data_IF_853843453161
#
_entry.id   IF_853843453161
#
_cell.length_a   1.000
_cell.length_b   1.000
_cell.length_c   1.000
_cell.angle_alpha   90.00
_cell.angle_beta   90.00
_cell.angle_gamma   90.00
#
_symmetry.space_group_name_H-M   'P 1'
#
loop_
_entity.id
_entity.type
_entity.pdbx_description
1 polymer ?
#
# COMPACT_ATOMS: atom_id res chain seq x y z
N UNK A 1 8.98 -12.50 25.41
CA UNK A 1 8.55 -12.89 27.00
C UNK A 1 7.63 -14.40 26.56
N UNK A 2 7.24 -15.05 26.43
CA UNK A 2 6.58 -16.00 26.00
C UNK A 2 5.74 -16.57 27.55
N UNK A 3 4.82 -16.82 27.76
CA UNK A 3 3.72 -18.03 28.11
C UNK A 3 2.25 -17.57 28.25
N UNK A 4 1.75 -19.19 28.27
CA UNK A 4 0.03 -19.65 27.54
C UNK A 4 -1.14 -20.51 28.45
N UNK A 5 -1.98 -20.59 27.80
CA UNK A 5 -2.70 -22.09 28.34
C UNK A 5 -4.09 -21.64 29.03
N UNK A 6 -5.25 -21.56 28.17
CA UNK A 6 -6.36 -22.67 28.23
C UNK A 6 -6.87 -23.11 29.53
N UNK A 7 -8.38 -22.52 30.27
CA UNK A 7 -8.75 -23.85 30.46
C UNK A 7 -10.71 -23.33 30.33
N UNK A 8 -11.25 -24.31 29.68
CA UNK A 8 -13.22 -24.52 29.49
C UNK A 8 -13.56 -25.34 30.93
N UNK A 9 -14.85 -24.91 31.21
CA UNK A 9 -16.08 -25.71 31.88
C UNK A 9 -17.49 -25.32 31.71
N UNK A 10 -18.46 -26.13 31.10
CA UNK A 10 -19.72 -25.80 30.99
C UNK A 10 -20.53 -25.78 32.51
N UNK A 11 -22.01 -25.12 32.42
CA UNK A 11 -22.83 -25.35 33.14
C UNK A 11 -24.51 -25.67 32.27
N UNK A 12 -24.74 -26.76 32.06
CA UNK A 12 -25.92 -27.03 32.04
C UNK A 12 -27.29 -27.14 32.87
N UNK A 13 -28.53 -26.57 32.78
CA UNK A 13 -29.55 -26.33 33.40
C UNK A 13 -30.97 -26.32 32.14
N UNK A 14 -31.33 -27.74 32.48
CA UNK A 14 -32.72 -27.66 31.64
C UNK A 14 -34.02 -27.46 32.50
N UNK A 15 -35.29 -26.24 31.67
CA UNK A 15 -36.19 -26.44 32.49
C UNK A 15 -37.20 -26.39 31.44
N UNK A 16 -38.07 -27.67 31.70
CA UNK A 16 -39.44 -27.67 30.27
C UNK A 16 -40.39 -26.63 31.11
N UNK A 17 -40.82 -26.02 30.40
CA UNK A 17 -42.85 -25.85 30.49
C UNK A 17 -42.96 -26.03 29.28
N UNK A 18 -44.04 -26.59 28.70
CA UNK A 18 -45.51 -27.05 27.61
C UNK A 18 -46.70 -26.25 28.20
N UNK A 19 -46.49 -25.45 27.46
CA UNK A 19 -48.20 -25.31 27.42
C UNK A 19 -48.70 -24.54 25.89
N UNK A 20 -49.14 -25.05 25.12
CA UNK A 20 -50.13 -25.06 23.56
C UNK A 20 -50.08 -23.88 22.91
N UNK A 21 -49.99 -23.72 21.64
CA UNK A 21 -50.75 -23.69 20.19
C UNK A 21 -51.23 -22.06 20.28
N UNK A 22 -50.12 -21.66 19.52
CA UNK A 22 -51.03 -20.78 17.95
C UNK A 22 -50.02 -20.79 16.87
N UNK A 23 -50.38 -21.80 16.07
CA UNK A 23 -49.52 -21.51 14.97
C UNK A 23 -49.79 -20.25 13.98
N UNK A 24 -48.75 -19.63 14.26
CA UNK A 24 -48.49 -18.61 13.41
C UNK A 24 -46.64 -18.88 12.96
N UNK A 25 -46.89 -19.67 11.27
CA UNK A 25 -45.61 -19.88 10.60
C UNK A 25 -44.68 -18.54 10.79
N UNK A 26 -44.30 -18.11 11.65
CA UNK A 26 -43.30 -16.99 12.00
C UNK A 26 -42.17 -17.48 10.68
N UNK A 27 -42.21 -17.19 9.71
CA UNK A 27 -41.11 -17.03 8.69
C UNK A 27 -39.79 -16.99 9.37
N UNK A 28 -38.58 -17.84 10.16
CA UNK A 28 -37.74 -17.50 10.80
C UNK A 28 -36.75 -16.12 9.80
N UNK A 29 -36.95 -15.02 10.44
CA UNK A 29 -36.41 -13.78 10.04
C UNK A 29 -34.96 -14.43 9.91
N UNK A 30 -34.36 -14.38 8.66
CA UNK A 30 -33.11 -14.68 8.45
C UNK A 30 -32.70 -12.80 8.64
N UNK A 31 -32.34 -13.17 10.22
CA UNK A 31 -31.12 -11.64 10.42
C UNK A 31 -30.24 -12.24 9.05
N UNK A 32 -29.68 -11.72 8.17
CA UNK A 32 -28.91 -11.87 6.83
C UNK A 32 -27.69 -10.87 7.12
N UNK A 33 -26.75 -12.37 8.19
CA UNK A 33 -25.74 -11.64 8.31
C UNK A 33 -24.99 -11.02 7.22
N UNK A 34 -24.92 -9.72 6.54
CA UNK A 34 -24.49 -9.55 5.41
C UNK A 34 -22.94 -10.26 4.58
N UNK A 35 -23.23 -10.81 3.58
CA UNK A 35 -21.84 -11.78 2.90
C UNK A 35 -20.42 -11.13 3.17
N UNK A 36 -19.78 -11.51 3.11
CA UNK A 36 -18.07 -11.10 3.38
C UNK A 36 -18.17 -10.09 1.64
N UNK A 37 -18.03 -10.85 1.31
CA UNK A 37 -18.53 -9.91 -0.69
C UNK A 37 -19.47 -8.68 -0.20
N UNK A 38 -20.66 -8.09 0.51
CA UNK A 38 -21.17 -7.46 0.72
C UNK A 38 -20.63 -6.10 1.37
N UNK A 39 -19.83 -6.59 2.45
CA UNK A 39 -19.33 -5.74 4.08
C UNK A 39 -18.21 -5.42 2.72
N UNK A 40 -17.07 -6.20 2.21
CA UNK A 40 -16.29 -5.21 1.11
C UNK A 40 -16.67 -4.83 0.21
N UNK A 41 -17.63 -4.87 -0.32
CA UNK A 41 -18.22 -3.85 -1.40
C UNK A 41 -18.95 -2.61 -0.80
N UNK A 42 -19.59 -2.55 0.21
CA UNK A 42 -19.57 -1.43 0.99
C UNK A 42 -18.76 -0.52 1.78
N UNK A 43 -18.00 -0.90 2.14
CA UNK A 43 -16.23 -0.31 2.84
C UNK A 43 -15.93 0.19 1.57
N UNK A 44 -15.98 -0.22 0.52
CA UNK A 44 -15.32 0.58 -0.76
C UNK A 44 -15.83 1.75 -1.27
N UNK A 45 -17.28 1.38 -1.07
CA UNK A 45 -18.67 2.17 -1.81
C UNK A 45 -18.70 3.55 -0.80
N UNK A 46 -18.22 2.97 0.55
CA UNK A 46 -17.90 4.33 1.84
C UNK A 46 -16.87 5.15 1.44
N UNK A 47 -15.63 4.52 1.29
CA UNK A 47 -14.22 5.20 0.38
C UNK A 47 -14.18 5.73 -0.62
N UNK A 48 -15.51 5.33 -1.62
CA UNK A 48 -15.32 5.95 -3.18
C UNK A 48 -16.44 7.17 -2.81
N UNK A 49 -17.51 7.30 -1.94
CA UNK A 49 -18.08 8.43 -1.62
C UNK A 49 -17.47 9.51 -0.64
N UNK A 50 -16.60 9.51 -0.26
CA UNK A 50 -15.79 10.17 0.49
C UNK A 50 -14.58 10.38 -0.03
N UNK A 51 -14.13 10.25 -1.49
CA UNK A 51 -12.71 10.80 -2.08
C UNK A 51 -11.81 10.10 -1.49
N UNK A 52 -12.00 8.98 -0.86
CA UNK A 52 -10.74 7.81 -0.43
C UNK A 52 -10.65 7.10 -1.75
N UNK A 53 -11.62 6.73 -2.40
CA UNK A 53 -11.13 5.76 -3.28
C UNK A 53 -11.51 5.99 -4.49
N UNK A 54 -10.63 6.14 -5.95
CA UNK A 54 -11.30 5.83 -7.58
C UNK A 54 -10.19 5.54 -8.07
N UNK A 55 -11.09 4.00 -8.54
CA UNK A 55 -10.03 2.84 -9.40
C UNK A 55 -10.80 1.75 -9.16
N UNK A 56 -9.96 0.88 -9.52
CA UNK A 56 -10.16 -0.44 -9.16
C UNK A 56 -10.01 -1.63 -8.08
N UNK A 57 -10.51 -2.63 -7.66
CA UNK A 57 -10.10 -3.26 -6.20
C UNK A 57 -10.36 -4.68 -6.45
N UNK A 58 -9.79 -6.04 -6.00
CA UNK A 58 -9.93 -7.09 -6.14
C UNK A 58 -9.48 -7.50 -4.70
N UNK A 59 -10.39 -8.51 -3.91
CA UNK A 59 -10.33 -9.22 -2.94
C UNK A 59 -10.77 -11.31 -3.03
N UNK A 60 -9.34 -11.94 -3.24
CA UNK A 60 -9.50 -13.62 -3.35
C UNK A 60 -9.01 -13.85 -1.96
N UNK A 61 -10.14 -14.48 -1.68
CA UNK A 61 -9.77 -15.80 -0.90
C UNK A 61 -9.62 -17.37 -1.34
N UNK A 62 -8.23 -18.40 -0.98
CA UNK A 62 -8.27 -19.82 -1.68
C UNK A 62 -8.55 -19.79 -2.46
N UNK A 63 -7.97 -18.61 -3.96
CA UNK A 63 -8.38 -18.79 -5.61
C UNK A 63 -9.58 -18.29 -6.01
N UNK A 64 -10.57 -17.90 -4.57
CA UNK A 64 -11.93 -17.77 -5.06
C UNK A 64 -11.82 -15.86 -4.90
N UNK A 65 -12.46 -15.41 -5.89
CA UNK A 65 -13.03 -13.67 -6.14
C UNK A 65 -13.48 -13.53 -5.38
N UNK A 66 -13.74 -12.80 -4.13
CA UNK A 66 -14.78 -12.38 -3.50
C UNK A 66 -15.40 -10.87 -3.95
N UNK A 67 -14.57 -10.50 -4.33
CA UNK A 67 -14.48 -9.09 -4.91
C UNK A 67 -14.24 -8.50 -6.09
N UNK A 68 -14.10 -7.92 -7.44
CA UNK A 68 -13.32 -7.50 -8.28
C UNK A 68 -14.33 -6.35 -8.96
N UNK A 69 -14.40 -5.07 -8.96
CA UNK A 69 -15.54 -4.67 -9.19
C UNK A 69 -14.25 -2.31 -8.92
N UNK A 70 -14.85 -1.81 -10.20
CA UNK A 70 -14.29 -0.46 -10.32
C UNK A 70 -15.33 0.39 -9.93
N UNK A 71 -14.90 1.57 -9.11
CA UNK A 71 -15.40 2.48 -8.18
C UNK A 71 -14.85 4.26 -8.97
N UNK A 72 -15.96 4.95 -9.09
CA UNK A 72 -15.40 6.39 -9.30
C UNK A 72 -15.13 6.48 -10.80
N UNK A 73 -14.54 7.30 -11.35
CA UNK A 73 -14.05 7.19 -12.79
C UNK A 73 -12.73 7.15 -13.27
N UNK A 74 -12.50 6.74 -14.23
CA UNK A 74 -11.54 6.13 -15.54
C UNK A 74 -11.39 7.61 -15.73
N UNK A 75 -12.03 8.19 -16.31
CA UNK A 75 -11.85 10.07 -16.13
C UNK A 75 -13.17 10.83 -15.57
N UNK A 76 -12.53 11.60 -15.21
CA UNK A 76 -13.77 12.34 -14.33
C UNK A 76 -14.39 13.34 -15.04
N UNK A 77 -13.67 13.63 -16.33
CA UNK A 77 -14.21 15.45 -17.27
C UNK A 77 -15.67 14.45 -18.21
N UNK A 78 -15.25 13.15 -18.46
CA UNK A 78 -16.11 12.33 -19.10
C UNK A 78 -17.14 11.49 -18.52
N UNK A 79 -16.90 11.21 -17.10
CA UNK A 79 -17.67 10.33 -16.23
C UNK A 79 -17.94 8.75 -16.90
N UNK A 80 -16.43 8.54 -17.40
CA UNK A 80 -15.88 7.39 -17.76
C UNK A 80 -16.34 6.47 -16.45
N UNK A 81 -16.70 5.30 -15.80
CA UNK A 81 -16.82 4.95 -15.02
C UNK A 81 -15.40 3.87 -14.83
N UNK A 82 -14.50 3.91 -13.84
CA UNK A 82 -13.76 2.70 -13.43
C UNK A 82 -14.69 1.43 -13.49
N UNK A 83 -13.51 0.36 -14.26
CA UNK A 83 -14.35 -1.19 -14.24
C UNK A 83 -12.73 -2.06 -14.10
N UNK A 84 -13.06 -3.37 -13.74
CA UNK A 84 -12.10 -4.79 -13.80
C UNK A 84 -11.08 -4.66 -14.84
N UNK A 85 -11.15 -3.82 -16.08
CA UNK A 85 -10.32 -3.76 -17.19
C UNK A 85 -9.90 -2.28 -17.24
N UNK A 86 -9.94 -1.40 -16.91
CA UNK A 86 -8.90 -0.44 -16.71
C UNK A 86 -7.68 -0.54 -16.45
N UNK A 87 -7.17 0.02 -17.03
CA UNK A 87 -5.73 0.19 -17.21
C UNK A 87 -5.38 1.23 -16.29
N UNK A 88 -4.35 0.52 -15.32
CA UNK A 88 -3.47 1.35 -14.69
C UNK A 88 -2.43 1.66 -14.51
N UNK A 89 -1.05 2.05 -14.03
CA UNK A 89 0.14 2.30 -14.26
C UNK A 89 0.77 0.92 -12.72
N UNK A 90 1.13 -0.02 -12.35
CA UNK A 90 1.14 -0.45 -10.94
C UNK A 90 2.52 0.09 -10.67
N UNK A 91 3.61 0.99 -11.36
CA UNK A 91 4.57 1.83 -10.53
C UNK A 91 5.28 0.87 -9.78
N UNK A 92 5.55 0.62 -8.59
CA UNK A 92 6.57 0.34 -7.75
C UNK A 92 6.43 -1.31 -7.60
N UNK A 93 5.03 -1.61 -8.12
CA UNK A 93 4.76 -3.32 -7.68
C UNK A 93 5.70 -3.73 -8.94
N UNK A 94 6.17 -2.95 -9.96
CA UNK A 94 7.20 -3.78 -11.60
C UNK A 94 8.51 -4.13 -10.55
N UNK A 95 8.86 -3.52 -9.49
CA UNK A 95 10.15 -4.46 -8.85
C UNK A 95 9.91 -5.53 -8.55
N UNK A 96 8.48 -6.10 -7.82
CA UNK A 96 8.21 -7.82 -7.91
C UNK A 96 8.63 -8.49 -9.10
N UNK A 97 8.03 -7.97 -10.28
CA UNK A 97 8.42 -8.60 -11.61
C UNK A 97 9.75 -8.44 -11.84
N UNK A 98 10.82 -7.56 -11.42
CA UNK A 98 12.23 -7.45 -11.55
C UNK A 98 12.87 -8.46 -11.31
N UNK A 99 12.22 -8.20 -9.39
CA UNK A 99 13.32 -9.47 -8.99
C UNK A 99 12.70 -10.81 -9.38
N UNK A 100 11.68 -10.98 -9.66
CA UNK A 100 11.64 -12.42 -9.89
C UNK A 100 12.49 -12.95 -11.77
N UNK A 101 12.66 -11.99 -12.77
CA UNK A 101 13.47 -12.40 -13.44
C UNK A 101 14.73 -12.41 -13.45
N UNK A 102 15.33 -11.22 -12.02
CA UNK A 102 16.41 -11.93 -11.92
C UNK A 102 16.69 -13.13 -10.84
N UNK A 103 15.48 -13.71 -10.39
CA UNK A 103 16.14 -14.85 -9.30
C UNK A 103 15.77 -15.93 -10.77
N UNK A 104 14.88 -15.91 -11.73
CA UNK A 104 14.87 -16.95 -13.04
C UNK A 104 16.02 -17.11 -13.72
N UNK A 105 16.68 -15.87 -13.61
CA UNK A 105 18.32 -15.83 -14.27
C UNK A 105 19.04 -16.07 -13.49
N UNK A 106 19.09 -16.17 -12.29
CA UNK A 106 20.09 -17.01 -11.16
C UNK A 106 19.37 -18.60 -11.36
N UNK A 107 18.21 -19.26 -11.54
CA UNK A 107 18.36 -20.71 -11.35
C UNK A 107 18.77 -21.16 -13.06
N UNK A 108 19.02 -20.10 -13.51
CA UNK A 108 19.78 -20.92 -14.78
C UNK A 108 20.72 -20.34 -15.03
N UNK A 109 21.53 -20.00 -13.60
CA UNK A 109 23.06 -19.95 -13.48
C UNK A 109 23.54 -18.80 -14.73
N UNK A 110 22.92 -18.12 -14.94
CA UNK A 110 22.96 -16.41 -15.82
C UNK A 110 23.58 -15.54 -15.10
N UNK A 111 23.14 -15.62 -13.89
CA UNK A 111 23.69 -14.53 -12.70
C UNK A 111 23.44 -15.26 -11.40
N UNK A 112 24.36 -14.50 -10.32
CA UNK A 112 24.22 -14.85 -8.93
C UNK A 112 24.04 -13.62 -8.27
N UNK A 113 23.10 -13.25 -7.41
CA UNK A 113 22.62 -12.28 -6.54
C UNK A 113 23.38 -11.74 -5.46
N UNK A 114 24.72 -12.91 -5.77
CA UNK A 114 25.50 -12.41 -4.80
C UNK A 114 27.17 -11.90 -5.76
N UNK A 115 26.97 -11.73 -6.85
CA UNK A 115 27.76 -11.32 -7.85
C UNK A 115 27.77 -9.85 -7.85
N UNK A 116 29.23 -9.32 -8.02
CA UNK A 116 29.51 -8.03 -7.69
C UNK A 116 28.64 -7.14 -9.07
N UNK A 117 28.07 -5.97 -8.30
CA UNK A 117 27.69 -4.92 -9.93
C UNK A 117 28.92 -4.65 -10.59
N UNK A 118 30.26 -4.36 -10.41
CA UNK A 118 31.30 -4.37 -10.98
C UNK A 118 31.38 -5.43 -12.23
N UNK A 119 31.06 -6.91 -12.49
CA UNK A 119 31.12 -8.08 -13.29
C UNK A 119 29.92 -7.55 -14.38
N UNK A 120 29.21 -6.33 -14.23
CA UNK A 120 28.26 -6.01 -14.72
C UNK A 120 27.78 -4.18 -15.95
N UNK A 121 29.11 -4.02 -14.59
CA UNK A 121 29.76 -2.48 -14.69
C UNK A 121 30.79 -2.35 -14.26
N UNK A 122 32.12 -2.45 -15.06
CA UNK A 122 33.48 -2.40 -14.78
C UNK A 122 33.80 -1.38 -14.06
N UNK A 123 33.43 0.22 -14.28
CA UNK A 123 33.73 1.35 -13.96
C UNK A 123 32.73 1.81 -13.44
N UNK A 124 32.04 1.60 -12.55
CA UNK A 124 30.49 1.55 -11.36
C UNK A 124 31.94 1.65 -10.20
N UNK A 125 31.37 3.19 -9.86
CA UNK A 125 32.26 3.55 -8.39
C UNK A 125 32.01 2.49 -7.48
N UNK A 126 32.98 1.97 -6.63
CA UNK A 126 32.74 0.83 -5.99
C UNK A 126 32.17 -0.41 -6.05
N UNK A 127 31.86 -0.52 -7.55
CA UNK A 127 30.84 -1.48 -7.92
C UNK A 127 31.09 -2.78 -7.69
N UNK A 128 32.59 -3.08 -7.12
CA UNK A 128 33.33 -3.99 -6.53
C UNK A 128 32.35 -4.71 -5.18
N UNK A 129 32.08 -3.90 -3.98
CA UNK A 129 31.43 -3.48 -3.11
C UNK A 129 30.10 -3.84 -2.58
N UNK A 130 29.51 -3.73 -4.24
CA UNK A 130 28.03 -3.47 -4.10
C UNK A 130 27.26 -4.73 -4.64
N UNK A 131 26.50 -5.92 -4.00
CA UNK A 131 26.13 -7.24 -5.35
C UNK A 131 24.49 -7.03 -5.42
N UNK A 132 24.37 -7.75 -6.59
CA UNK A 132 22.48 -7.86 -7.34
C UNK A 132 21.81 -7.84 -6.06
N UNK A 133 21.98 -8.62 -4.82
CA UNK A 133 21.38 -8.80 -3.55
C UNK A 133 21.11 -7.25 -2.65
N UNK A 134 22.63 -6.06 -2.69
CA UNK A 134 22.16 -5.16 -2.42
C UNK A 134 20.79 -4.42 -3.30
N UNK A 135 21.09 -4.36 -4.42
CA UNK A 135 19.96 -3.85 -4.87
C UNK A 135 19.10 -4.55 -4.84
N UNK A 136 18.52 -5.27 -5.10
CA UNK A 136 16.98 -5.95 -4.81
C UNK A 136 16.43 -5.62 -3.12
N UNK A 137 17.01 -5.64 -2.51
CA UNK A 137 17.09 -5.55 -0.90
C UNK A 137 17.19 -4.04 -0.28
N UNK A 138 17.11 -2.94 -1.33
CA UNK A 138 17.58 -1.60 -0.73
C UNK A 138 18.46 -1.26 -0.22
N UNK A 139 19.56 -1.86 0.33
CA UNK A 139 21.17 -2.08 0.92
C UNK A 139 21.51 -1.38 0.21
N UNK A 140 22.08 -1.16 -1.58
CA UNK A 140 23.49 -0.50 -1.98
C UNK A 140 24.14 0.31 -1.40
N UNK A 141 23.36 1.35 -0.91
CA UNK A 141 23.79 2.72 -0.77
C UNK A 141 23.93 3.59 -2.11
N UNK A 142 24.02 3.42 -3.46
CA UNK A 142 23.49 4.36 -4.23
C UNK A 142 22.85 5.07 -4.29
N UNK A 143 23.28 6.49 -4.96
CA UNK A 143 22.27 7.92 -4.75
C UNK A 143 20.83 7.03 -5.95
N UNK A 144 19.80 7.47 -5.54
CA UNK A 144 18.91 7.71 -6.03
C UNK A 144 18.05 9.00 -7.03
N UNK A 145 18.00 8.14 -8.12
CA UNK A 145 18.43 9.46 -9.44
C UNK A 145 16.58 10.01 -9.35
N UNK A 146 15.81 9.78 -8.68
CA UNK A 146 14.15 10.47 -8.01
C UNK A 146 14.88 11.53 -7.49
N UNK A 147 16.13 11.65 -6.51
CA UNK A 147 16.27 12.77 -5.60
C UNK A 147 16.72 13.67 -6.29
N UNK A 148 16.91 13.66 -7.84
CA UNK A 148 17.08 14.83 -8.97
C UNK A 148 16.44 15.07 -9.82
N UNK A 149 15.57 13.86 -9.86
CA UNK A 149 14.21 14.36 -11.20
C UNK A 149 12.90 13.79 -10.54
N UNK A 150 11.47 14.35 -10.55
CA UNK A 150 10.51 15.18 -9.79
C UNK A 150 9.30 15.54 -10.68
N UNK A 151 7.99 15.10 -10.23
CA UNK A 151 7.22 15.15 -10.64
C UNK A 151 7.20 16.95 -11.37
N UNK A 152 7.78 17.90 -11.02
CA UNK A 152 7.91 19.21 -11.74
C UNK A 152 9.38 19.62 -12.54
N UNK A 153 10.06 18.40 -13.33
CA UNK A 153 11.30 18.33 -13.92
C UNK A 153 9.98 17.20 -15.49
N UNK A 154 9.04 18.75 -15.53
CA UNK A 154 7.99 18.04 -16.75
C UNK A 154 9.17 17.88 -18.33
N UNK A 155 10.00 18.37 -18.46
CA UNK A 155 10.62 18.54 -19.46
C UNK A 155 11.23 17.57 -19.42
N UNK A 156 12.00 16.33 -18.22
CA UNK A 156 12.25 15.36 -18.76
C UNK A 156 11.38 14.44 -18.54
N UNK A 157 10.48 13.94 -17.93
CA UNK A 157 9.65 13.19 -17.32
C UNK A 157 8.52 12.52 -18.47
N UNK A 158 7.96 13.66 -19.00
CA UNK A 158 6.78 13.93 -19.86
C UNK A 158 7.36 12.81 -21.20
N UNK A 159 8.38 12.42 -21.59
CA UNK A 159 8.95 12.39 -22.66
C UNK A 159 10.05 11.28 -22.28
N UNK A 160 9.68 10.26 -23.71
CA UNK A 160 10.84 9.19 -23.69
C UNK A 160 12.55 9.67 -23.43
N UNK A 161 12.98 9.08 -22.47
CA UNK A 161 14.09 9.40 -21.92
C UNK A 161 15.53 7.98 -22.11
N UNK A 162 16.60 8.63 -23.14
CA UNK A 162 17.35 7.18 -23.02
C UNK A 162 18.16 6.45 -21.87
N UNK A 163 18.28 5.52 -21.41
CA UNK A 163 18.55 4.77 -20.51
C UNK A 163 20.03 5.50 -19.63
N UNK A 164 20.94 5.84 -20.60
CA UNK A 164 22.33 6.25 -20.16
C UNK A 164 22.15 7.75 -19.65
N UNK A 165 20.95 8.56 -19.85
CA UNK A 165 20.84 9.72 -19.49
C UNK A 165 20.48 9.26 -17.90
N UNK A 166 19.45 8.94 -17.83
CA UNK A 166 18.92 8.01 -16.49
C UNK A 166 20.32 7.70 -15.65
N UNK A 167 20.99 6.81 -16.02
CA UNK A 167 22.32 6.56 -15.46
C UNK A 167 23.25 7.48 -15.22
N UNK A 168 23.50 8.76 -16.01
CA UNK A 168 24.45 9.46 -15.60
C UNK A 168 23.78 10.58 -14.68
N UNK A 169 22.96 10.51 -14.18
CA UNK A 169 22.68 11.58 -13.01
C UNK A 169 23.10 10.97 -11.55
N UNK A 170 23.28 9.27 -11.56
CA UNK A 170 23.89 8.74 -10.01
C UNK A 170 24.77 8.30 -10.41
N UNK A 171 25.90 7.93 -11.98
CA UNK A 171 26.65 6.56 -12.15
C UNK A 171 27.82 7.48 -11.33
N UNK A 172 28.23 8.63 -10.91
CA UNK A 172 29.51 9.20 -10.66
C UNK A 172 28.97 9.48 -9.35
N UNK A 173 27.94 9.57 -8.78
CA UNK A 173 27.71 9.95 -7.17
C UNK A 173 27.99 9.56 -5.87
N UNK A 174 28.73 9.58 -4.97
CA UNK A 174 29.19 9.00 -3.67
C UNK A 174 28.36 8.00 -2.92
N UNK A 175 28.40 7.12 -2.70
CA UNK A 175 27.62 5.99 -1.64
C UNK A 175 27.10 7.16 -1.09
N UNK A 176 25.72 6.59 -0.24
CA UNK A 176 25.22 7.57 0.61
C UNK A 176 25.85 6.57 2.00
N UNK A 177 26.10 5.47 2.13
CA UNK A 177 26.29 4.32 2.86
C UNK A 177 26.70 3.28 2.56
N UNK A 178 28.07 2.80 2.94
CA UNK A 178 28.22 1.66 3.10
C UNK A 178 27.07 0.30 2.43
N UNK A 179 27.50 -0.06 1.56
CA UNK A 179 26.50 -1.79 1.22
C UNK A 179 26.26 -2.38 2.03
N UNK A 180 25.29 -2.57 2.37
CA UNK A 180 24.67 -3.51 3.81
C UNK A 180 24.67 -3.30 4.96
N UNK A 181 24.81 -1.90 5.02
CA UNK A 181 24.92 -1.23 6.27
C UNK A 181 23.43 -0.95 6.98
N UNK A 182 22.70 0.00 6.06
CA UNK A 182 21.44 0.69 5.96
C UNK A 182 20.15 0.06 5.18
N UNK A 183 19.29 0.66 5.19
CA UNK A 183 18.14 0.16 4.11
C UNK A 183 18.20 1.75 3.69
N UNK A 184 17.77 1.92 2.17
CA UNK A 184 17.12 3.12 1.90
C UNK A 184 16.97 3.10 0.38
N UNK A 185 15.20 2.87 0.26
CA UNK A 185 14.62 3.00 -0.72
C UNK A 185 15.34 3.57 -2.07
N UNK A 186 15.44 2.58 -3.22
CA UNK A 186 16.40 2.92 -4.21
C UNK A 186 15.87 2.99 -6.05
N UNK A 187 15.70 3.65 -6.43
CA UNK A 187 14.90 3.64 -7.94
C UNK A 187 16.05 2.89 -8.55
N UNK A 188 17.07 3.88 -8.12
CA UNK A 188 18.70 3.54 -9.66
C UNK A 188 18.91 1.91 -9.10
N UNK A 189 18.86 1.53 -8.17
CA UNK A 189 19.24 0.28 -7.88
C UNK A 189 18.50 -0.81 -8.84
N UNK A 190 16.84 -1.03 -9.23
CA UNK A 190 16.56 -1.41 -9.51
C UNK A 190 16.37 -1.36 -11.01
N UNK A 191 17.03 0.03 -11.59
CA UNK A 191 17.23 0.45 -12.91
C UNK A 191 18.14 -0.29 -13.45
N UNK A 192 19.32 -0.32 -12.38
CA UNK A 192 20.65 -1.11 -12.74
C UNK A 192 19.86 -2.42 -12.91
N UNK A 193 19.32 -3.44 -12.44
CA UNK A 193 18.64 -4.45 -12.52
C UNK A 193 18.10 -4.64 -13.69
N UNK A 194 17.51 -3.70 -13.87
CA UNK A 194 16.73 -4.00 -15.88
C UNK A 194 17.83 -3.98 -16.77
N UNK A 195 18.72 -2.87 -16.71
CA UNK A 195 19.64 -2.96 -17.42
C UNK A 195 21.25 -4.35 -17.54
N UNK A 196 21.12 -5.30 -15.74
CA UNK A 196 21.59 -6.17 -15.45
C UNK A 196 20.65 -7.17 -16.48
N UNK A 197 19.77 -7.17 -16.46
CA UNK A 197 18.83 -8.63 -17.32
C UNK A 197 19.06 -7.98 -18.73
N UNK A 198 19.07 -6.87 -19.50
CA UNK A 198 19.23 -6.73 -20.73
C UNK A 198 20.67 -7.41 -21.53
N UNK A 199 22.09 -6.79 -20.20
CA UNK A 199 23.20 -7.42 -20.51
C UNK A 199 23.59 -8.69 -20.46
N UNK A 200 22.88 -10.02 -19.46
CA UNK A 200 22.92 -11.32 -19.47
C UNK A 200 22.06 -11.96 -20.58
N UNK A 201 20.98 -11.68 -20.88
CA UNK A 201 19.86 -12.00 -21.93
C UNK A 201 20.07 -11.47 -23.35
N UNK A 202 20.89 -10.67 -23.68
CA UNK A 202 20.63 -9.91 -25.33
C UNK A 202 19.44 -9.23 -25.69
N UNK A 203 18.68 -9.36 -24.80
CA UNK A 203 17.13 -8.81 -25.10
C UNK A 203 16.94 -7.36 -24.07
N UNK A 204 15.91 -6.63 -25.16
CA UNK A 204 15.13 -5.75 -23.97
C UNK A 204 14.75 -6.17 -22.51
N UNK A 205 14.33 -5.22 -21.65
CA UNK A 205 14.02 -6.12 -20.36
C UNK A 205 12.38 -6.07 -20.45
N UNK A 206 11.92 -5.03 -21.44
CA UNK A 206 10.22 -5.44 -21.77
C UNK A 206 10.34 -6.79 -22.18
N UNK A 207 10.97 -7.08 -23.12
CA UNK A 207 11.00 -8.17 -23.89
C UNK A 207 11.10 -9.44 -22.98
N UNK A 208 11.92 -9.79 -21.91
CA UNK A 208 12.04 -10.24 -21.11
C UNK A 208 11.11 -10.74 -20.23
N UNK A 209 10.91 -9.63 -19.99
CA UNK A 209 9.35 -9.78 -18.75
C UNK A 209 8.40 -10.09 -19.26
N UNK A 210 7.65 -9.61 -20.42
CA UNK A 210 6.74 -10.31 -21.99
C UNK A 210 7.15 -11.58 -21.48
N UNK A 211 8.38 -12.52 -22.41
CA UNK A 211 8.50 -13.61 -22.63
C UNK A 211 8.26 -14.44 -21.15
N UNK A 212 8.79 -14.00 -19.92
CA UNK A 212 9.27 -14.72 -18.66
C UNK A 212 7.57 -14.83 -18.07
N UNK A 213 7.15 -13.79 -18.08
CA UNK A 213 5.51 -13.22 -16.71
C UNK A 213 4.51 -13.52 -17.75
N UNK A 214 4.63 -12.10 -18.57
CA UNK A 214 3.00 -11.66 -18.98
C UNK A 214 2.38 -12.83 -20.16
N UNK A 215 3.65 -13.48 -20.62
CA UNK A 215 3.02 -14.70 -21.88
C UNK A 215 2.56 -15.84 -20.96
N UNK A 216 3.52 -16.65 -20.28
CA UNK A 216 2.97 -17.94 -19.81
C UNK A 216 1.75 -17.36 -18.44
N UNK A 217 1.13 -16.55 -18.02
CA UNK A 217 0.32 -16.10 -17.20
C UNK A 217 -0.80 -15.92 -18.05
N UNK A 218 -0.69 -15.53 -19.46
CA UNK A 218 -1.92 -14.70 -19.92
C UNK A 218 -1.95 -13.48 -19.93
N UNK A 219 -1.52 -12.38 -19.40
CA UNK A 219 -0.86 -11.09 -18.84
C UNK A 219 -1.44 -10.17 -20.03
N UNK A 220 -2.18 -10.40 -20.76
CA UNK A 220 -2.89 -9.95 -22.03
C UNK A 220 -3.03 -8.27 -21.80
N UNK A 221 -3.11 -7.64 -20.88
CA UNK A 221 -3.69 -5.74 -20.99
C UNK A 221 -2.67 -5.46 -19.70
N UNK A 222 -1.17 -6.26 -19.64
CA UNK A 222 -0.20 -5.78 -18.90
C UNK A 222 0.99 -5.61 -20.40
N UNK A 223 1.47 -4.34 -19.46
CA UNK A 223 2.88 -3.99 -20.29
C UNK A 223 3.39 -2.65 -20.16
N UNK A 224 3.71 -1.75 -20.62
CA UNK A 224 5.20 -1.13 -20.85
C UNK A 224 4.70 -0.27 -22.06
N UNK A 225 4.95 1.48 -21.78
CA UNK A 225 4.47 2.64 -22.39
C UNK A 225 2.87 2.38 -22.50
N UNK A 226 2.38 3.17 -21.14
CA UNK A 226 1.11 3.61 -20.70
C UNK A 226 0.78 4.86 -21.16
N UNK A 227 1.46 5.43 -21.47
CA UNK A 227 1.31 7.09 -21.94
C UNK A 227 0.61 7.00 -23.36
N UNK A 228 1.07 5.93 -24.33
CA UNK A 228 0.44 6.17 -25.44
C UNK A 228 -0.92 4.93 -25.54
N UNK A 229 -1.14 4.04 -24.74
CA UNK A 229 -2.36 3.74 -24.75
C UNK A 229 -3.40 4.51 -25.04
N UNK A 230 -4.77 3.94 -25.60
CA UNK A 230 -6.10 5.03 -25.84
C UNK A 230 -6.45 5.31 -24.39
N UNK A 231 -7.16 6.21 -24.66
CA UNK A 231 -7.40 7.06 -23.60
C UNK A 231 -8.60 6.29 -22.93
N UNK A 232 -9.60 5.60 -23.69
CA UNK A 232 -10.56 4.99 -23.88
C UNK A 232 -10.17 3.60 -22.79
N UNK A 233 -9.30 3.12 -23.03
CA UNK A 233 -8.72 1.95 -21.99
C UNK A 233 -8.05 2.49 -20.77
N UNK A 234 -7.76 3.15 -20.32
CA UNK A 234 -6.76 3.49 -19.30
C UNK A 234 -7.22 4.90 -18.36
N UNK A 235 -6.81 4.76 -17.37
CA UNK A 235 -7.62 5.65 -16.00
C UNK A 235 -6.31 7.01 -16.61
N UNK A 236 -7.26 8.16 -16.51
CA UNK A 236 -6.64 9.40 -16.27
C UNK A 236 -6.09 9.14 -14.30
N UNK A 237 -4.67 9.86 -14.40
CA UNK A 237 -4.54 10.50 -13.15
C UNK A 237 -4.54 11.80 -13.11
N UNK A 238 -4.91 11.93 -11.25
CA UNK A 238 -5.38 13.26 -10.82
C UNK A 238 -4.38 13.46 -9.58
N UNK A 239 -3.48 14.18 -9.45
CA UNK A 239 -3.15 15.12 -8.21
C UNK A 239 -4.09 15.40 -7.36
N UNK A 240 -5.11 15.93 -7.67
CA UNK A 240 -6.40 15.87 -6.56
C UNK A 240 -7.47 15.84 -7.48
N UNK A 241 -8.29 15.06 -6.39
CA UNK A 241 -9.88 14.50 -7.21
C UNK A 241 -10.35 14.28 -5.76
N UNK A 242 -11.73 15.19 -5.79
CA UNK A 242 -12.47 15.63 -4.76
C UNK A 242 -13.89 16.04 -5.32
N UNK A 243 -14.74 16.54 -4.47
CA UNK A 243 -16.27 16.96 -5.07
C UNK A 243 -15.65 18.91 -5.84
N UNK A 244 -15.19 19.18 -4.83
CA UNK A 244 -14.93 20.59 -5.56
C UNK A 244 -13.79 20.92 -6.36
N UNK A 245 -13.34 19.66 -6.62
CA UNK A 245 -11.04 19.66 -7.58
C UNK A 245 -11.40 18.46 -8.22
N UNK A 246 -10.98 18.76 -9.41
CA UNK A 246 -10.51 17.77 -10.36
C UNK A 246 -9.47 18.59 -10.84
N UNK A 247 -8.34 17.90 -10.46
CA UNK A 247 -6.32 18.42 -10.97
C UNK A 247 -6.15 17.16 -11.57
N UNK A 248 -5.86 16.67 -12.98
CA UNK A 248 -5.11 15.82 -13.75
C UNK A 248 -3.68 16.07 -13.21
N UNK A 249 -2.85 15.23 -12.68
CA UNK A 249 -1.52 14.62 -12.91
C UNK A 249 -0.85 14.71 -14.45
N UNK A 250 -0.14 15.45 -14.79
CA UNK A 250 1.45 15.06 -15.62
C UNK A 250 1.02 13.77 -16.38
N UNK A 251 1.20 13.67 -17.35
CA UNK A 251 2.05 12.01 -17.58
C UNK A 251 3.55 11.67 -16.95
N UNK A 252 3.67 10.56 -16.92
CA UNK A 252 4.89 9.70 -16.58
C UNK A 252 5.26 8.98 -17.78
N UNK A 253 6.67 9.02 -18.16
CA UNK A 253 6.98 7.97 -19.18
C UNK A 253 7.22 7.35 -18.76
N UNK A 254 7.19 5.94 -19.37
CA UNK A 254 7.73 4.88 -18.84
C UNK A 254 9.05 4.26 -19.08
N UNK A 255 9.88 4.93 -19.84
CA UNK A 255 11.08 5.04 -19.67
C UNK A 255 12.05 5.79 -18.70
N UNK A 256 11.37 6.45 -17.72
CA UNK A 256 11.86 6.98 -16.70
C UNK A 256 11.99 6.03 -15.43
N UNK A 257 10.84 5.37 -15.41
CA UNK A 257 10.69 4.31 -14.35
C UNK A 257 11.69 3.45 -14.62
N UNK A 258 11.44 3.03 -16.08
CA UNK A 258 11.83 1.39 -16.06
C UNK A 258 11.76 0.37 -15.40
N UNK A 259 12.71 -0.62 -15.22
CA UNK A 259 12.52 -1.62 -14.43
C UNK A 259 12.05 -0.95 -12.97
N UNK A 260 12.44 -0.15 -12.65
CA UNK A 260 12.20 0.28 -11.31
C UNK A 260 10.13 0.72 -11.04
N UNK A 261 9.51 0.80 -12.10
CA UNK A 261 8.39 1.27 -12.26
C UNK A 261 7.25 1.48 -13.19
N UNK A 262 7.68 0.61 -14.23
CA UNK A 262 7.10 1.36 -15.64
C UNK A 262 5.86 0.39 -16.28
N UNK A 263 5.46 -0.89 -15.42
CA UNK A 263 4.72 -1.87 -15.74
C UNK A 263 3.03 -1.12 -15.35
N UNK A 264 2.06 -1.25 -16.59
CA UNK A 264 0.84 -1.14 -16.08
C UNK A 264 0.11 -2.24 -16.23
N UNK A 265 -0.92 -2.41 -15.73
CA UNK A 265 -2.12 -3.38 -15.76
C UNK A 265 -2.85 -3.33 -15.25
N UNK A 266 -4.35 -4.50 -15.19
CA UNK A 266 -5.68 -4.39 -14.51
C UNK A 266 -5.56 -5.44 -13.83
N UNK A 267 -7.03 -4.78 -12.65
CA UNK A 267 -7.19 -5.93 -11.93
C UNK A 267 -6.77 -7.81 -11.90
N UNK A 268 -7.66 -8.28 -12.99
CA UNK A 268 -7.90 -8.64 -13.62
C UNK A 268 -6.46 -9.74 -13.95
N UNK A 269 -5.38 -9.30 -14.66
CA UNK A 269 -3.85 -9.64 -14.85
C UNK A 269 -3.28 -10.09 -13.30
N UNK A 270 -3.41 -8.91 -13.03
CA UNK A 270 -2.33 -9.00 -11.50
C UNK A 270 -2.94 -9.69 -10.35
N UNK A 271 -4.42 -10.36 -11.27
CA UNK A 271 -4.70 -11.00 -10.30
C UNK A 271 -3.87 -12.64 -10.11
N UNK A 272 -3.53 -12.74 -12.31
CA UNK A 272 -2.81 -13.65 -12.51
C UNK A 272 -1.58 -13.76 -11.96
N UNK A 273 -0.79 -12.63 -11.73
CA UNK A 273 0.34 -12.37 -11.30
C UNK A 273 0.66 -13.02 -9.83
N UNK A 274 -1.05 -12.05 -9.37
CA UNK A 274 -0.72 -12.78 -7.75
C UNK A 274 -0.98 -14.28 -7.31
N UNK A 275 -1.61 -15.26 -8.24
CA UNK A 275 -1.73 -16.28 -7.89
C UNK A 275 -0.33 -16.95 -8.09
N UNK A 276 0.48 -16.40 -9.14
CA UNK A 276 1.92 -17.38 -9.13
C UNK A 276 2.38 -17.21 -8.05
N UNK A 277 2.56 -15.79 -8.01
CA UNK A 277 3.25 -15.08 -6.47
C UNK A 277 2.47 -16.24 -5.17
N UNK A 278 1.42 -16.37 -5.40
CA UNK A 278 1.09 -17.00 -4.20
C UNK A 278 1.09 -18.61 -4.07
N UNK A 279 1.30 -18.97 -5.33
CA UNK A 279 1.57 -21.05 -5.98
C UNK A 279 2.78 -21.32 -6.18
N UNK A 280 3.60 -19.90 -6.09
CA UNK A 280 5.25 -19.74 -5.62
C UNK A 280 5.57 -20.88 -7.20
N UNK A 281 5.22 -19.86 -8.57
CA UNK A 281 5.28 -20.51 -9.58
C UNK A 281 6.22 -19.25 -10.61
N UNK A 282 6.62 -19.74 -11.53
CA UNK A 282 7.42 -19.35 -12.43
C UNK A 282 9.15 -18.84 -12.01
N UNK A 283 9.43 -19.43 -10.58
CA UNK A 283 10.42 -19.85 -10.43
C UNK A 283 10.81 -20.85 -8.90
N UNK A 284 11.19 -21.10 -8.78
CA UNK A 284 11.60 -22.33 -7.58
C UNK A 284 11.00 -21.68 -5.97
N UNK A 285 10.29 -22.60 -5.41
CA UNK A 285 10.21 -22.57 -4.21
C UNK A 285 10.83 -21.70 -3.34
N UNK A 286 12.00 -22.18 -3.07
CA UNK A 286 13.69 -21.06 -2.51
C UNK A 286 13.84 -20.45 -2.85
N UNK A 287 14.24 -20.02 -4.46
CA UNK A 287 13.80 -18.59 -5.34
C UNK A 287 12.69 -17.41 -4.31
N UNK A 288 11.57 -17.67 -4.32
CA UNK A 288 10.71 -17.25 -3.54
C UNK A 288 10.46 -16.98 -2.08
N UNK A 289 11.01 -18.10 -1.18
CA UNK A 289 11.65 -17.93 0.02
C UNK A 289 12.74 -17.11 0.34
N UNK A 290 13.75 -17.10 -0.21
CA UNK A 290 14.98 -15.93 -1.01
C UNK A 290 13.93 -14.45 -1.18
N UNK A 291 13.23 -14.52 -1.97
CA UNK A 291 11.93 -13.40 -2.38
C UNK A 291 11.74 -12.62 -0.73
N UNK A 292 11.26 -13.60 -0.43
CA UNK A 292 10.21 -13.34 0.97
C UNK A 292 10.79 -13.00 2.10
N UNK A 293 12.22 -13.76 2.07
CA UNK A 293 13.09 -13.47 3.00
C UNK A 293 13.22 -11.99 3.58
N UNK A 294 12.86 -11.36 4.85
CA UNK A 294 13.24 -10.39 5.17
C UNK A 294 14.67 -9.88 5.52
N UNK A 295 15.31 -8.50 5.10
CA UNK A 295 16.73 -8.16 5.04
C UNK A 295 16.70 -7.27 5.99
N UNK A 296 17.15 -5.43 6.03
CA UNK A 296 16.67 -4.61 6.33
C UNK A 296 15.30 -4.11 6.56
N UNK A 297 15.16 -3.34 7.39
CA UNK A 297 13.36 -2.91 7.08
C UNK A 297 12.63 -3.88 7.65
N UNK A 298 11.95 -4.57 7.30
CA UNK A 298 11.83 -6.34 6.81
C UNK A 298 11.14 -5.81 5.35
N UNK A 299 12.24 -5.60 4.52
CA UNK A 299 12.30 -5.49 2.76
C UNK A 299 13.16 -6.95 2.40
N UNK A 300 12.62 -7.91 1.95
CA UNK A 300 13.28 -8.77 0.93
C UNK A 300 13.05 -8.30 -0.13
N UNK A 301 13.36 -9.25 -1.56
CA UNK A 301 13.54 -8.96 -3.05
C UNK A 301 12.79 -8.51 -3.77
N UNK A 302 12.28 -6.96 -3.53
CA UNK A 302 11.00 -6.64 -4.53
C UNK A 302 10.14 -6.87 -3.61
N UNK A 303 9.61 -6.98 -2.30
CA UNK A 303 8.58 -7.24 -1.48
C UNK A 303 9.08 -6.39 -0.47
N UNK A 304 7.93 -6.11 0.56
CA UNK A 304 7.92 -5.60 1.97
C UNK A 304 7.50 -6.84 2.66
N UNK A 305 7.73 -7.48 3.94
CA UNK A 305 6.98 -8.36 4.74
C UNK A 305 6.97 -7.91 6.06
N UNK A 306 5.31 -8.01 6.91
CA UNK A 306 5.03 -7.53 7.91
C UNK A 306 4.05 -8.34 8.24
N UNK A 307 3.68 -7.88 9.54
CA UNK A 307 2.56 -8.78 10.18
C UNK A 307 1.11 -7.52 10.34
N UNK A 308 -0.18 -7.89 10.13
CA UNK A 308 -1.48 -6.89 10.67
C UNK A 308 -2.34 -7.80 10.84
N UNK A 309 -2.73 -7.72 12.02
CA UNK A 309 -4.22 -8.73 12.84
C UNK A 309 -3.39 -9.76 13.58
N UNK A 310 -2.22 -9.78 13.10
CA UNK A 310 -1.55 -11.43 13.65
C UNK A 310 -1.28 -11.95 12.48
N UNK A 311 -1.01 -11.82 11.40
CA UNK A 311 -1.31 -12.67 10.19
C UNK A 311 -0.59 -12.24 9.24
N UNK A 312 0.53 -12.99 8.88
CA UNK A 312 1.52 -12.32 8.18
C UNK A 312 1.36 -11.93 6.42
N UNK A 313 1.79 -10.62 5.79
CA UNK A 313 1.77 -10.78 4.75
C UNK A 313 2.71 -10.06 3.59
N UNK A 314 2.97 -10.33 2.50
CA UNK A 314 4.42 -9.83 2.01
C UNK A 314 3.31 -8.59 1.02
N UNK A 315 3.78 -7.62 0.73
CA UNK A 315 3.55 -6.11 -0.45
C UNK A 315 4.07 -5.24 -1.19
N UNK A 316 3.88 -5.10 -1.90
CA UNK A 316 4.43 -3.71 -2.63
C UNK A 316 3.39 -3.45 -2.95
N UNK A 317 3.86 -1.62 -2.92
CA UNK A 317 2.79 -0.23 -3.50
C UNK A 317 3.94 0.15 -4.63
N UNK A 318 2.63 1.00 -5.13
CA UNK A 318 3.47 1.98 -6.48
C UNK A 318 2.76 3.57 -6.24
N UNK A 319 3.25 4.80 -6.45
CA UNK A 319 3.14 5.62 -6.40
C UNK A 319 3.71 7.06 -6.67
N UNK A 320 2.56 7.65 -7.61
CA UNK A 320 3.34 8.98 -8.28
C UNK A 320 2.28 9.14 -9.56
N UNK A 321 2.42 10.44 -10.14
CA UNK A 321 1.91 10.87 -11.12
C UNK A 321 0.08 10.67 -11.63
N UNK A 322 -0.60 10.98 -10.06
CA UNK A 322 -1.77 10.97 -9.87
C UNK A 322 -2.05 9.73 -10.08
N UNK A 323 -1.52 8.38 -9.34
CA UNK A 323 -1.90 6.56 -9.55
C UNK A 323 -1.43 6.20 -8.10
N UNK A 324 -1.91 5.61 -7.40
CA UNK A 324 -1.52 4.55 -6.11
C UNK A 324 -1.62 3.22 -6.46
N UNK A 325 -1.05 2.37 -6.43
CA UNK A 325 -1.49 0.72 -6.32
C UNK A 325 -0.99 0.23 -5.10
N UNK A 326 -1.72 -0.83 -4.92
CA UNK A 326 -1.01 -2.03 -3.73
C UNK A 326 -1.61 -3.50 -4.54
N UNK A 327 -0.84 -4.29 -3.97
CA UNK A 327 -0.49 -5.69 -4.08
C UNK A 327 -0.52 -5.98 -2.27
N UNK A 328 -1.30 -6.95 -2.09
CA UNK A 328 -0.59 -7.04 -0.71
C UNK A 328 -1.48 -9.36 -0.82
N UNK A 329 -0.83 -9.75 -0.05
CA UNK A 329 -0.91 -10.93 -0.31
C UNK A 329 -0.84 -11.67 1.16
N UNK A 330 -1.21 -12.73 1.71
CA UNK A 330 -1.35 -13.36 3.05
C UNK A 330 -1.12 -14.74 2.51
N UNK A 331 0.24 -15.37 2.82
CA UNK A 331 0.17 -16.67 2.61
C UNK A 331 -0.42 -17.78 3.38
N UNK A 332 -0.20 -17.60 4.72
CA UNK A 332 -0.63 -18.60 5.14
C UNK A 332 -2.56 -18.92 4.68
N UNK A 333 -3.04 -17.43 5.21
CA UNK A 333 -4.63 -17.38 4.69
C UNK A 333 -5.49 -17.79 3.20
N UNK A 334 -3.65 -17.81 2.48
CA UNK A 334 -4.38 -17.54 0.37
C UNK A 334 -5.06 -16.08 0.26
N UNK A 335 -4.90 -15.20 1.14
CA UNK A 335 -5.55 -13.96 0.87
C UNK A 335 -4.79 -12.85 -0.22
N UNK A 336 -5.41 -12.25 -0.67
CA UNK A 336 -4.50 -11.63 -1.99
C UNK A 336 -5.83 -10.00 -1.67
N UNK A 337 -5.37 -8.54 -1.51
CA UNK A 337 -5.94 -7.61 -1.89
C UNK A 337 -5.09 -6.89 -2.92
N UNK A 338 -5.93 -5.96 -3.02
CA UNK A 338 -5.52 -5.32 -4.93
C UNK A 338 -6.36 -4.43 -5.03
N UNK A 339 -6.00 -3.20 -5.02
CA UNK A 339 -6.12 -1.78 -4.96
C UNK A 339 -5.38 -0.98 -5.97
N UNK A 340 -5.36 -0.54 -7.35
CA UNK A 340 -5.63 0.45 -8.23
C UNK A 340 -6.46 1.85 -7.83
N UNK A 341 -5.92 2.82 -7.66
CA UNK A 341 -6.43 4.18 -7.49
C UNK A 341 -5.79 5.11 -8.62
N UNK A 342 -6.49 5.89 -9.30
CA UNK A 342 -6.27 6.86 -10.11
C UNK A 342 -6.32 8.34 -9.28
N UNK A 343 -6.12 8.35 -7.92
CA UNK A 343 -5.48 9.61 -7.48
C UNK A 343 -4.50 9.66 -7.04
N UNK A 344 -3.97 10.68 -6.21
CA UNK A 344 -2.80 10.55 -4.96
C UNK A 344 -1.44 10.78 -5.36
N UNK A 345 -0.60 10.96 -4.69
CA UNK A 345 0.70 11.44 -4.35
C UNK A 345 1.34 10.14 -3.57
N UNK A 346 2.42 10.64 -3.00
CA UNK A 346 3.47 9.66 -2.17
C UNK A 346 2.68 10.12 -0.83
N UNK A 347 1.82 10.88 -0.51
CA UNK A 347 1.01 11.32 0.94
C UNK A 347 -0.20 10.14 1.03
N UNK A 348 -0.83 10.15 -0.22
CA UNK A 348 -2.45 9.65 -0.40
C UNK A 348 -1.97 8.04 -0.26
N UNK A 349 -1.55 7.59 0.98
CA UNK A 349 -1.77 6.20 1.18
C UNK A 349 -2.80 4.68 1.21
N UNK A 350 -2.71 4.10 0.35
CA UNK A 350 -4.43 3.06 -0.03
C UNK A 350 -3.83 2.24 1.74
N UNK A 351 -3.09 2.20 2.37
CA UNK A 351 -2.78 1.58 3.49
C UNK A 351 -4.05 1.52 3.94
N UNK A 352 -4.73 2.85 4.47
CA UNK A 352 -5.80 2.66 5.78
C UNK A 352 -6.88 1.64 5.12
N UNK A 353 -7.64 1.89 3.34
CA UNK A 353 -8.22 1.19 2.75
C UNK A 353 -7.93 -0.32 2.98
N UNK A 354 -6.67 -0.75 2.65
CA UNK A 354 -6.01 -2.04 3.38
C UNK A 354 -6.22 -2.45 4.21
N UNK A 355 -6.00 -1.75 5.31
CA UNK A 355 -6.22 -2.09 6.80
C UNK A 355 -7.68 -2.73 7.03
N UNK A 356 -8.73 -2.02 6.37
CA UNK A 356 -9.84 -2.21 6.72
C UNK A 356 -10.44 -3.16 5.92
N UNK A 357 -9.90 -3.57 4.00
CA UNK A 357 -10.04 -4.71 3.65
C UNK A 357 -9.76 -5.75 4.60
N UNK A 358 -8.57 -5.93 5.37
CA UNK A 358 -7.94 -6.71 5.46
C UNK A 358 -8.79 -7.30 7.09
N UNK A 359 -9.18 -6.06 7.85
CA UNK A 359 -10.00 -5.98 9.14
C UNK A 359 -11.81 -7.22 8.82
N UNK A 360 -11.79 -6.59 7.79
CA UNK A 360 -13.19 -7.29 6.73
C UNK A 360 -12.60 -8.76 7.17
N UNK A 361 -11.38 -9.09 6.42
CA UNK A 361 -11.19 -11.06 5.86
C UNK A 361 -10.78 -11.36 7.14
N UNK A 362 -10.35 -10.89 8.27
CA UNK A 362 -9.82 -11.67 9.44
C UNK A 362 -11.29 -11.63 10.45
N UNK A 363 -11.94 -11.20 10.09
CA UNK A 363 -13.11 -10.27 11.47
C UNK A 363 -12.83 -9.70 12.73
N UNK A 364 -11.95 -8.74 12.33
CA UNK A 364 -11.88 -7.80 13.17
C UNK A 364 -12.92 -6.53 12.99
N UNK A 365 -13.06 -5.84 13.83
CA UNK A 365 -13.99 -4.31 13.87
C UNK A 365 -12.72 -3.84 12.74
N UNK A 366 -13.91 -2.50 12.14
CA UNK A 366 -13.15 -1.72 10.89
C UNK A 366 -14.94 -0.73 10.84
N UNK A 367 -14.28 0.69 10.48
CA UNK A 367 -15.27 1.18 10.21
C UNK A 367 -15.19 2.01 9.06
N UNK A 368 -16.78 2.28 8.41
CA UNK A 368 -17.13 2.85 7.26
C UNK A 368 -16.38 3.99 7.21
N UNK A 369 -16.19 4.54 5.63
CA UNK A 369 -15.54 5.89 5.98
C UNK A 369 -16.90 6.93 5.69
N UNK A 370 -17.11 7.97 6.20
CA UNK A 370 -17.85 8.98 6.43
C UNK A 370 -17.34 10.68 6.07
N UNK A 371 -18.33 10.94 5.77
CA UNK A 371 -18.30 12.24 5.83
C UNK A 371 -17.86 13.26 7.11
N UNK A 372 -17.23 14.15 6.78
CA UNK A 372 -16.56 14.88 8.32
C UNK A 372 -16.70 16.48 7.86
N UNK A 373 -17.58 16.72 8.00
CA UNK A 373 -17.86 18.36 7.85
C UNK A 373 -16.70 19.18 9.47
N UNK A 374 -16.02 20.11 8.61
CA UNK A 374 -15.12 21.07 9.19
C UNK A 374 -15.60 22.03 10.11
N UNK A 375 -15.66 22.77 11.10
CA UNK A 375 -16.35 23.09 11.95
C UNK A 375 -14.89 24.47 12.60
N UNK A 376 -15.16 25.45 13.39
CA UNK A 376 -14.57 25.96 14.03
C UNK A 376 -14.49 26.23 15.39
N UNK A 377 -13.74 26.10 16.10
CA UNK A 377 -13.84 26.16 17.57
C UNK A 377 -13.13 27.28 18.47
N UNK A 378 -13.11 27.19 19.40
CA UNK A 378 -12.53 28.61 20.11
C UNK A 378 -11.20 28.19 20.19
N UNK A 379 -10.34 29.22 20.43
CA UNK A 379 -8.92 29.28 20.43
C UNK A 379 -8.73 29.02 22.23
N UNK A 380 -9.91 29.55 22.69
CA UNK A 380 -9.72 29.26 24.34
C UNK A 380 -9.86 27.56 24.66
N UNK A 381 -10.65 26.64 23.51
CA UNK A 381 -11.25 25.93 23.79
C UNK A 381 -10.10 24.83 23.00
N UNK A 382 -9.23 24.83 22.46
CA UNK A 382 -8.20 24.47 21.45
C UNK A 382 -6.85 24.60 22.38
N UNK A 383 -7.34 25.58 23.05
CA UNK A 383 -6.09 25.43 24.17
C UNK A 383 -5.93 24.80 25.30
N UNK A 384 -7.41 24.26 25.38
CA UNK A 384 -7.64 23.34 26.81
C UNK A 384 -6.82 21.83 26.39
N UNK A 385 -7.01 21.72 25.10
CA UNK A 385 -6.74 19.90 25.17
C UNK A 385 -5.20 20.04 24.74
N UNK A 386 -4.33 20.89 24.51
CA UNK A 386 -3.14 20.88 24.24
C UNK A 386 -2.46 20.13 25.21
N UNK A 387 -1.20 19.23 25.14
CA UNK A 387 -0.61 18.44 26.25
C UNK A 387 -0.03 17.13 25.87
N UNK A 388 0.62 16.45 26.59
CA UNK A 388 0.71 15.59 26.27
C UNK A 388 -0.14 14.35 26.97
N UNK A 389 -0.62 13.02 25.89
CA UNK A 389 -1.42 11.73 25.97
C UNK A 389 -0.68 10.62 25.66
N UNK A 390 -0.57 9.52 26.90
CA UNK A 390 -0.32 8.28 26.39
C UNK A 390 -0.93 7.60 26.97
N UNK A 391 -0.77 6.22 26.10
CA UNK A 391 -1.38 4.68 26.07
C UNK A 391 -0.15 3.92 26.67
N UNK A 392 -0.68 3.20 27.66
CA UNK A 392 -0.17 2.07 28.69
C UNK A 392 1.12 2.45 28.74
N UNK A 393 1.20 3.87 29.25
CA UNK A 393 2.78 4.61 29.20
C UNK A 393 4.06 4.83 28.33
N UNK A 394 3.61 4.10 27.01
CA UNK A 394 4.81 3.62 26.27
C UNK A 394 4.42 4.74 25.05
N UNK A 395 3.77 4.46 24.45
CA UNK A 395 3.23 5.51 23.03
C UNK A 395 2.72 6.95 23.33
N UNK A 396 3.12 7.94 23.00
CA UNK A 396 2.67 8.92 23.56
C UNK A 396 2.35 9.89 21.90
N UNK A 397 1.64 11.04 22.28
CA UNK A 397 1.21 11.62 21.35
C UNK A 397 0.93 13.07 22.02
N UNK A 398 1.51 13.78 21.04
CA UNK A 398 1.80 15.19 21.68
C UNK A 398 0.43 16.26 21.05
N UNK A 399 -0.31 16.70 21.67
CA UNK A 399 -1.30 17.64 21.20
C UNK A 399 -0.87 19.30 21.22
N UNK A 400 -0.35 19.78 20.02
CA UNK A 400 -0.22 21.32 20.19
C UNK A 400 -0.69 22.26 19.06
N UNK A 401 -0.53 23.50 19.90
CA UNK A 401 -1.13 24.38 19.06
C UNK A 401 -0.52 25.25 18.30
N UNK A 402 -1.31 25.46 17.07
CA UNK A 402 -0.45 26.64 16.19
C UNK A 402 -1.25 27.57 15.82
N UNK A 403 -1.24 28.39 15.46
CA UNK A 403 -2.24 29.71 15.43
C UNK A 403 -3.67 29.22 16.18
N UNK A 404 -4.97 29.04 14.87
CA UNK A 404 -5.84 28.10 15.47
C UNK A 404 -6.09 26.84 15.13
N UNK A 405 -4.96 26.49 14.37
CA UNK A 405 -5.17 24.93 14.53
C UNK A 405 -3.98 23.99 15.31
N UNK A 406 -4.95 22.85 15.76
CA UNK A 406 -4.30 21.58 16.68
C UNK A 406 -3.24 21.20 15.80
N UNK A 407 -2.37 20.35 16.19
CA UNK A 407 -1.85 19.28 15.61
C UNK A 407 -1.55 17.94 16.71
N UNK A 408 -1.48 17.13 16.05
CA UNK A 408 -0.92 15.47 16.18
C UNK A 408 0.18 15.27 15.77
N UNK A 409 1.29 14.38 16.99
CA UNK A 409 2.65 14.01 17.12
C UNK A 409 3.24 12.92 17.28
N UNK A 410 3.10 11.75 17.13
CA UNK A 410 3.85 10.62 18.01
C UNK A 410 5.35 10.90 18.34
N UNK A 411 5.84 10.30 19.32
CA UNK A 411 6.79 10.26 19.88
C UNK A 411 8.26 9.12 19.68
N UNK A 412 8.21 8.82 18.14
CA UNK A 412 8.77 8.14 17.30
C UNK A 412 9.14 8.54 15.66
N UNK A 413 10.26 8.63 15.38
CA UNK A 413 9.47 8.71 13.47
C UNK A 413 8.59 7.75 12.71
N UNK A 414 8.74 6.57 13.26
CA UNK A 414 7.39 6.07 12.79
C UNK A 414 6.35 5.79 13.37
N UNK A 415 6.14 7.16 14.36
CA UNK A 415 4.85 7.24 14.57
C UNK A 415 4.33 8.44 13.52
N UNK A 416 2.79 8.92 13.92
CA UNK A 416 2.33 9.66 13.09
C UNK A 416 2.84 10.83 13.26
N UNK A 417 3.30 11.87 11.77
CA UNK A 417 4.09 12.71 11.96
C UNK A 417 3.45 14.01 12.18
N UNK A 418 3.84 15.44 12.15
CA UNK A 418 3.11 16.17 12.80
C UNK A 418 2.03 16.56 11.77
N UNK A 419 0.49 16.61 12.27
CA UNK A 419 -0.35 16.51 11.08
C UNK A 419 -1.51 17.67 11.50
N UNK A 420 -1.77 18.27 10.98
CA UNK A 420 -3.18 19.01 11.61
C UNK A 420 -4.95 17.93 11.68
N UNK A 421 -4.79 18.30 12.70
CA UNK A 421 -6.14 17.80 13.70
C UNK A 421 -7.66 18.36 13.02
N UNK A 422 -8.42 18.35 12.22
CA UNK A 422 -9.54 19.36 12.27
C UNK A 422 -10.90 19.10 12.81
N UNK A 423 -11.21 20.10 13.25
CA UNK A 423 -12.36 19.53 14.23
C UNK A 423 -13.39 19.45 13.44
N UNK A 424 -14.19 18.29 13.99
CA UNK A 424 -15.41 18.01 13.71
C UNK A 424 -16.69 18.08 14.57
N UNK A 425 -16.36 18.70 15.86
CA UNK A 425 -17.09 19.29 16.59
C UNK A 425 -16.34 20.16 17.93
N UNK A 426 -16.84 20.28 18.60
CA UNK A 426 -16.13 20.88 20.07
C UNK A 426 -15.07 20.31 20.47
N UNK A 427 -15.30 19.25 20.80
CA UNK A 427 -14.29 18.22 21.36
C UNK A 427 -13.78 17.00 20.53
N UNK A 428 -14.70 16.69 19.11
CA UNK A 428 -14.13 15.53 18.34
C UNK A 428 -13.68 16.43 17.03
N UNK A 429 -12.23 15.45 17.10
CA UNK A 429 -11.07 15.80 16.04
C UNK A 429 -10.69 14.88 15.19
N UNK A 430 -9.87 15.09 13.52
CA UNK A 430 -9.50 13.87 12.75
C UNK A 430 -8.67 14.61 11.82
N UNK A 431 -8.13 13.28 11.43
CA UNK A 431 -7.11 13.52 10.68
C UNK A 431 -7.43 13.00 9.26
N UNK A 432 -7.22 14.36 8.35
CA UNK A 432 -8.29 14.39 6.63
C UNK A 432 -7.72 13.25 5.90
N UNK A 433 -6.29 12.41 6.20
CA UNK A 433 -5.76 11.47 5.49
C UNK A 433 -6.43 9.89 5.82
N UNK A 434 -7.06 9.90 7.33
CA UNK A 434 -6.63 8.61 7.66
C UNK A 434 -8.45 8.83 8.52
N UNK A 435 -8.69 7.21 8.38
CA UNK A 435 -10.12 6.98 9.19
C UNK A 435 -9.73 6.30 11.04
N UNK A 436 -9.60 7.67 11.33
CA UNK A 436 -9.44 7.88 12.64
C UNK A 436 -9.81 9.27 12.85
N UNK A 437 -10.33 9.53 14.78
CA UNK A 437 -11.11 10.56 15.22
C UNK A 437 -10.10 10.13 17.18
N UNK A 438 -10.44 11.75 16.91
CA UNK A 438 -9.70 12.36 18.60
C UNK A 438 -10.66 12.93 19.23
N UNK A 439 -11.34 12.36 20.11
CA UNK A 439 -12.37 12.50 21.07
C UNK A 439 -11.75 13.24 22.31
N UNK A 440 -11.85 14.36 22.58
CA UNK A 440 -11.55 15.09 24.31
C UNK A 440 -12.67 14.81 24.84
N UNK A 441 -12.26 14.09 26.23
CA UNK A 441 -13.28 13.92 26.98
C UNK A 441 -12.61 14.08 28.66
N UNK A 442 -13.60 14.39 29.35
CA UNK A 442 -13.18 13.93 30.86
C UNK A 442 -13.44 12.37 31.10
N UNK A 443 -12.85 11.70 31.72
CA UNK A 443 -12.58 10.73 32.72
C UNK A 443 -13.69 10.54 33.46
N UNK A 444 -14.33 9.50 33.37
CA UNK A 444 -15.40 9.13 33.58
C UNK A 444 -15.13 8.63 35.57
N UNK A 445 -13.88 7.96 35.76
CA UNK A 445 -13.61 8.14 37.12
C UNK A 445 -12.92 9.08 37.78
N UNK A 446 -11.84 9.77 36.82
CA UNK A 446 -10.75 10.42 37.59
C UNK A 446 -10.86 11.67 37.68
N UNK A 447 -12.20 12.05 36.55
CA UNK A 447 -12.79 13.55 35.74
C UNK A 447 -11.92 14.43 34.74
N UNK A 448 -10.52 13.89 35.17
CA UNK A 448 -9.36 14.48 34.45
C UNK A 448 -9.75 14.15 32.79
N UNK A 449 -9.02 15.34 32.21
CA UNK A 449 -9.56 15.26 30.83
C UNK A 449 -8.28 14.31 29.92
N UNK A 450 -9.09 13.11 29.68
CA UNK A 450 -8.48 12.27 28.46
C UNK A 450 -8.55 12.48 27.21
N UNK A 451 -7.85 11.79 26.30
CA UNK A 451 -8.16 11.39 24.59
C UNK A 451 -8.39 10.26 24.36
N UNK A 452 -9.44 10.19 23.34
CA UNK A 452 -10.25 9.09 23.04
C UNK A 452 -9.35 9.03 21.83
N UNK A 453 -8.82 7.79 21.21
CA UNK A 453 -8.43 8.06 19.75
C UNK A 453 -9.06 6.99 19.09
N UNK A 454 -9.79 6.70 17.98
CA UNK A 454 -10.46 5.61 17.41
C UNK A 454 -10.34 5.22 16.35
N UNK A 455 -9.90 4.50 16.40
CA UNK A 455 -9.10 3.59 14.83
C UNK A 455 -9.67 2.54 14.58
N UNK A 456 -9.65 1.41 13.80
CA UNK A 456 -9.92 0.30 13.10
C UNK A 456 -11.28 -0.19 14.06
N UNK A 457 -12.26 0.42 14.24
CA UNK A 457 -13.40 0.34 15.08
C UNK A 457 -12.99 -0.33 16.08
N UNK A 458 -12.34 0.44 16.72
CA UNK A 458 -11.39 0.30 18.44
C UNK A 458 -11.29 1.65 19.06
N UNK A 459 -11.93 2.37 20.56
CA UNK A 459 -11.42 3.08 20.97
C UNK A 459 -9.84 2.84 22.06
N UNK A 460 -8.89 3.84 22.40
CA UNK A 460 -8.01 3.35 22.83
C UNK A 460 -8.29 4.74 23.78
N UNK A 461 -8.11 4.63 25.01
CA UNK A 461 -7.94 5.78 26.10
C UNK A 461 -6.53 6.33 26.25
N UNK A 462 -6.33 7.33 25.56
CA UNK A 462 -4.91 8.16 26.38
C UNK A 462 -5.26 9.02 27.66
N UNK A 463 -4.48 8.90 28.75
CA UNK A 463 -4.03 10.20 29.61
C UNK A 463 -3.19 10.96 29.57
N UNK A 464 -3.77 11.90 30.02
CA UNK A 464 -2.86 13.07 29.88
C UNK A 464 -2.01 12.93 30.76
N UNK A 465 -0.70 13.37 30.52
CA UNK A 465 0.40 13.34 31.34
C UNK A 465 0.94 14.47 31.46
N UNK A 466 0.93 15.65 30.81
CA UNK A 466 1.27 16.58 31.00
C UNK A 466 0.50 18.32 30.10
#
# INVERSE_FOLDING_TARGET
MQYPLTFTARILLAGLFTLASASLLAQPRQDTAASLSQKLDEYLLSAAGQYRFNGAALVARRGKILLNKGYGWQDAASKAPNDTSTVFPILSITKSFTSTVILSLQEEGKLSVKDPLSKYFPDFPKGGQITLRHLLSHTSGIYNYTNDIGKEDSAIICYPVPKQRILDIFYNKRLEFKPGKQFSYNNSGFFLLGMIVEKVTGKPYEQVVRERIFEPLGMNRSGFDFIHLPEEVKARGYDRLTAEEQRPSNPWDSTVSYAAGSIYSTTNDMYKWARAVAHQELISKESWEQAFTPYRDRYGYGWWIDTLFGHRYVTHSGGGFGFMSNLMYFPEEDVTIMLFNNFGDYGQSLHQINTGLSAIMFNKRYDLWTSREIVEVPEKILKSYTGTYTLDGKAKVFITLSGRQLFAEGNSPQSIPRLPLLAQSENVFFLEEFNVTFRFAADPEEKDLQLVVHEKGQDFQWKKIK
#
